data_IF_085956482751
#
_entry.id   IF_085956482751
#
_cell.length_a   1.000
_cell.length_b   1.000
_cell.length_c   1.000
_cell.angle_alpha   90.00
_cell.angle_beta   90.00
_cell.angle_gamma   90.00
#
_symmetry.space_group_name_H-M   'P 1'
#
loop_
_entity.id
_entity.type
_entity.pdbx_description
1 polymer ?
#
# COMPACT_ATOMS: atom_id res chain seq x y z
N UNK A 1 -40.55 -7.66 -28.73
CA UNK A 1 -39.09 -7.38 -29.06
C UNK A 1 -38.71 -6.67 -28.27
N UNK A 2 -39.81 -5.83 -27.72
CA UNK A 2 -39.54 -4.32 -26.81
C UNK A 2 -39.14 -4.65 -25.34
N UNK A 3 -39.59 -5.87 -24.80
CA UNK A 3 -39.63 -6.18 -23.52
C UNK A 3 -38.09 -6.43 -23.21
N UNK A 4 -37.53 -7.46 -23.87
CA UNK A 4 -36.08 -8.49 -23.64
C UNK A 4 -34.90 -6.98 -23.86
N UNK A 5 -34.95 -6.10 -24.77
CA UNK A 5 -34.19 -4.68 -24.43
C UNK A 5 -34.95 -4.15 -22.78
N UNK A 6 -35.94 -3.78 -22.20
CA UNK A 6 -36.64 -3.72 -20.93
C UNK A 6 -35.90 -4.55 -19.94
N UNK A 7 -35.93 -5.75 -19.90
CA UNK A 7 -35.17 -6.76 -19.32
C UNK A 7 -33.71 -6.85 -19.18
N UNK A 8 -32.92 -6.43 -20.58
CA UNK A 8 -31.68 -5.93 -20.50
C UNK A 8 -31.02 -4.92 -19.73
N UNK A 9 -31.51 -4.02 -20.12
CA UNK A 9 -31.40 -2.69 -19.57
C UNK A 9 -31.35 -2.51 -17.77
N UNK A 10 -32.18 -3.44 -17.78
CA UNK A 10 -32.41 -3.38 -15.64
C UNK A 10 -31.45 -4.19 -15.79
N UNK A 11 -31.22 -5.26 -16.72
CA UNK A 11 -29.80 -6.16 -15.82
C UNK A 11 -28.52 -5.61 -15.75
N UNK A 12 -28.39 -4.66 -16.97
CA UNK A 12 -26.98 -4.21 -17.25
C UNK A 12 -26.99 -2.68 -16.11
N UNK A 13 -27.93 -2.30 -15.94
CA UNK A 13 -27.82 -1.24 -14.73
C UNK A 13 -28.24 -2.08 -13.23
N UNK A 14 -28.33 -3.33 -12.48
CA UNK A 14 -28.67 -4.11 -11.68
C UNK A 14 -26.88 -4.41 -11.50
N UNK A 15 -25.94 -4.84 -13.32
CA UNK A 15 -25.03 -5.52 -12.62
C UNK A 15 -24.05 -4.02 -12.50
N UNK A 16 -24.40 -3.11 -13.18
CA UNK A 16 -23.04 -2.36 -13.06
C UNK A 16 -23.23 -1.40 -11.77
N UNK A 17 -24.58 -1.17 -10.93
CA UNK A 17 -24.60 -1.28 -9.58
C UNK A 17 -23.97 -2.34 -8.65
N UNK A 18 -23.71 -3.55 -8.78
CA UNK A 18 -23.26 -4.33 -8.10
C UNK A 18 -21.65 -4.02 -8.13
N UNK A 19 -21.32 -3.85 -8.99
CA UNK A 19 -19.82 -3.65 -9.59
C UNK A 19 -19.29 -2.26 -8.72
N UNK A 20 -20.13 -1.28 -8.56
CA UNK A 20 -19.87 0.17 -7.97
C UNK A 20 -20.03 -0.30 -6.52
N UNK A 21 -21.17 -0.81 -6.29
CA UNK A 21 -21.23 -1.42 -4.52
C UNK A 21 -20.01 -2.13 -4.00
N UNK A 22 -19.18 -3.62 -4.91
CA UNK A 22 -17.95 -3.84 -4.49
C UNK A 22 -17.13 -3.37 -4.72
N UNK A 23 -16.71 -2.42 -5.68
CA UNK A 23 -15.93 -1.28 -5.38
C UNK A 23 -15.76 -0.14 -4.47
N UNK A 24 -16.69 0.15 -3.90
CA UNK A 24 -16.70 0.52 -2.37
C UNK A 24 -16.80 0.11 -1.13
N UNK A 25 -17.30 -1.36 -1.35
CA UNK A 25 -16.70 -2.40 0.14
C UNK A 25 -15.19 -2.39 -0.65
N UNK A 26 -14.29 -2.20 -1.07
CA UNK A 26 -13.24 -2.58 -1.22
C UNK A 26 -12.26 -1.00 -1.28
N UNK A 27 -12.86 -0.25 -1.62
CA UNK A 27 -12.50 1.36 -1.54
C UNK A 27 -12.47 1.49 -0.12
N UNK A 28 -13.09 1.47 0.96
CA UNK A 28 -13.05 2.09 2.02
C UNK A 28 -12.13 1.66 2.83
N UNK A 29 -11.99 0.26 3.44
CA UNK A 29 -11.08 -0.67 4.03
C UNK A 29 -9.25 0.14 3.62
N UNK A 30 -9.33 -0.30 2.30
CA UNK A 30 -8.36 0.25 1.43
C UNK A 30 -7.63 1.87 2.16
N UNK A 31 -8.53 2.88 1.95
CA UNK A 31 -8.22 4.04 2.35
C UNK A 31 -8.26 4.40 3.74
N UNK A 32 -8.67 3.73 4.73
CA UNK A 32 -8.46 3.54 5.87
C UNK A 32 -7.42 3.22 6.05
N UNK A 33 -7.13 1.78 5.57
CA UNK A 33 -5.81 1.36 5.76
C UNK A 33 -4.55 2.35 5.23
N UNK A 34 -4.53 3.16 4.82
CA UNK A 34 -3.46 3.89 4.00
C UNK A 34 -3.25 5.44 4.99
N UNK A 35 -4.24 5.81 5.36
CA UNK A 35 -4.50 6.37 6.37
C UNK A 35 -3.87 6.60 7.71
N UNK A 36 -4.05 5.27 8.35
CA UNK A 36 -3.48 4.65 8.78
C UNK A 36 -1.65 4.21 8.94
N UNK A 37 -1.36 4.01 8.00
CA UNK A 37 0.17 4.10 7.64
C UNK A 37 0.96 5.51 7.21
N UNK A 38 -0.06 5.95 6.95
CA UNK A 38 0.70 7.76 6.57
C UNK A 38 0.45 8.54 8.02
N UNK A 39 -0.27 8.04 8.80
CA UNK A 39 0.12 8.08 10.24
C UNK A 39 1.49 7.83 11.00
N UNK A 40 1.89 6.51 10.77
CA UNK A 40 2.64 5.65 11.21
C UNK A 40 4.08 5.83 10.68
N UNK A 41 4.22 7.11 9.37
CA UNK A 41 5.49 7.43 8.50
C UNK A 41 6.07 8.11 9.35
N UNK A 42 4.98 9.55 10.44
CA UNK A 42 5.65 10.41 10.87
C UNK A 42 6.61 9.60 12.05
N UNK A 43 6.28 9.02 12.87
CA UNK A 43 6.87 8.05 13.52
C UNK A 43 8.22 7.48 13.17
N UNK A 44 8.08 6.64 11.61
CA UNK A 44 8.98 5.91 10.94
C UNK A 44 9.24 6.42 9.69
N UNK A 45 10.14 6.94 9.62
CA UNK A 45 10.47 7.74 8.04
C UNK A 45 10.85 6.63 7.17
N UNK A 46 11.70 5.23 7.24
CA UNK A 46 12.09 4.10 6.95
C UNK A 46 10.67 3.61 5.76
N UNK A 47 9.45 3.79 6.32
CA UNK A 47 8.37 3.01 5.23
C UNK A 47 7.77 4.28 4.32
N UNK A 48 7.92 5.35 4.25
CA UNK A 48 7.58 6.89 3.86
C UNK A 48 7.25 6.78 2.48
N UNK A 49 8.76 6.33 1.77
CA UNK A 49 8.76 5.86 0.15
C UNK A 49 7.68 4.61 -0.07
N UNK A 50 7.39 3.78 0.52
CA UNK A 50 6.83 2.74 0.00
C UNK A 50 5.12 3.17 0.33
N UNK A 51 4.78 3.96 1.30
CA UNK A 51 3.58 4.29 1.64
C UNK A 51 3.06 5.49 0.66
N UNK A 52 4.23 6.61 0.05
CA UNK A 52 3.86 7.31 -1.07
C UNK A 52 3.35 6.75 -2.08
N UNK A 53 4.23 5.33 -2.34
CA UNK A 53 3.81 4.86 -3.69
C UNK A 53 2.35 3.69 -3.78
N UNK A 54 1.89 3.19 -2.69
CA UNK A 54 0.67 2.73 -2.34
C UNK A 54 -0.35 3.95 -2.11
N UNK A 55 0.04 4.89 -1.64
CA UNK A 55 -1.37 5.96 -1.78
C UNK A 55 -1.71 6.68 -3.12
N UNK A 56 -0.89 6.28 -4.25
CA UNK A 56 -1.18 6.59 -5.75
C UNK A 56 -2.26 6.15 -5.31
N UNK A 57 -2.87 4.99 -5.00
CA UNK A 57 -3.64 3.65 -5.64
C UNK A 57 -4.75 4.02 -4.99
N UNK A 58 -5.07 4.67 -4.02
CA UNK A 58 -6.22 5.11 -3.11
C UNK A 58 -7.29 5.48 -3.65
N UNK A 59 -7.11 5.82 -4.93
CA UNK A 59 -8.91 5.89 -5.52
C UNK A 59 -9.54 5.22 -5.47
N UNK A 60 -8.53 3.88 -6.34
CA UNK A 60 -9.06 2.95 -7.32
C UNK A 60 -8.50 1.71 -6.43
N UNK A 61 -8.49 1.10 -5.65
CA UNK A 61 -7.68 0.20 -5.53
C UNK A 61 -8.30 -0.92 -5.96
N UNK A 62 -7.06 -2.03 -6.74
CA UNK A 62 -7.26 -3.40 -7.14
C UNK A 62 -6.79 -4.52 -6.24
N UNK A 63 -6.60 -5.64 -6.16
CA UNK A 63 -6.38 -6.28 -5.41
C UNK A 63 -4.76 -7.09 -5.38
N UNK A 64 -4.15 -5.97 -6.63
CA UNK A 64 -2.86 -6.09 -6.76
C UNK A 64 -2.23 -5.22 -5.86
N UNK A 65 -2.99 -3.57 -5.68
CA UNK A 65 -2.69 -2.81 -4.70
C UNK A 65 -2.89 -3.39 -2.93
N UNK A 66 -3.48 -4.10 -2.92
CA UNK A 66 -3.89 -4.36 -1.64
C UNK A 66 -2.58 -5.47 -1.16
N UNK A 67 -2.13 -6.52 -2.46
CA UNK A 67 -0.86 -7.65 -2.09
C UNK A 67 -0.18 -6.34 -1.92
N UNK A 68 0.25 -5.29 -2.65
CA UNK A 68 1.56 -4.62 -2.64
C UNK A 68 1.60 -3.81 -0.95
N UNK A 69 0.54 -3.57 -0.29
CA UNK A 69 0.52 -3.42 1.10
C UNK A 69 0.76 -3.98 1.97
N UNK A 70 0.50 -5.51 2.05
CA UNK A 70 0.83 -6.34 2.61
C UNK A 70 2.05 -6.59 3.25
N UNK A 71 3.24 -6.41 2.35
CA UNK A 71 4.89 -6.19 3.09
C UNK A 71 4.67 -5.10 4.26
N UNK A 72 4.04 -4.12 3.28
CA UNK A 72 4.48 -2.91 4.53
C UNK A 72 3.53 -2.97 5.77
N UNK A 73 2.13 -3.53 6.04
CA UNK A 73 1.60 -4.10 7.55
C UNK A 73 2.84 -5.10 7.92
N UNK A 74 3.50 -5.95 7.44
CA UNK A 74 4.51 -7.13 7.78
C UNK A 74 5.56 -6.56 8.76
N UNK A 75 5.95 -5.56 7.55
CA UNK A 75 7.31 -4.71 8.24
C UNK A 75 6.73 -4.27 9.58
N UNK A 76 5.21 -3.19 9.63
CA UNK A 76 5.00 -2.63 10.95
C UNK A 76 5.11 -3.60 12.23
N UNK A 77 4.40 -4.72 11.87
CA UNK A 77 3.70 -5.85 12.56
C UNK A 77 4.81 -6.27 13.49
N UNK A 78 5.87 -6.36 12.44
CA UNK A 78 7.69 -6.79 13.02
C UNK A 78 8.35 -5.80 13.99
N UNK A 79 7.85 -5.02 13.27
CA UNK A 79 8.62 -3.84 13.86
C UNK A 79 8.09 -2.85 15.26
N UNK A 80 6.83 -3.69 15.60
CA UNK A 80 5.68 -3.38 16.98
C UNK A 80 6.63 -3.18 18.24
N UNK A 81 7.14 -4.26 18.52
CA UNK A 81 8.48 -3.94 19.81
C UNK A 81 10.03 -3.79 19.52
N UNK A 82 10.20 -2.63 18.19
CA UNK A 82 11.35 -2.70 18.35
C UNK A 82 11.38 -0.69 18.52
N UNK A 83 11.57 -0.55 19.20
CA UNK A 83 11.70 0.91 19.83
C UNK A 83 12.89 1.45 20.39
N UNK A 84 13.21 2.78 20.34
CA UNK A 84 14.42 3.56 21.03
C UNK A 84 14.12 3.55 22.48
N UNK A 85 14.53 2.59 23.61
CA UNK A 85 14.58 2.67 24.94
C UNK A 85 15.70 3.70 25.31
N UNK A 86 15.43 5.48 26.21
CA UNK A 86 16.19 5.98 26.55
C UNK A 86 16.58 5.84 27.53
N UNK A 87 17.41 5.01 28.33
CA UNK A 87 18.14 4.79 29.43
C UNK A 87 19.13 6.37 29.98
N UNK A 88 19.71 6.88 30.91
CA UNK A 88 20.44 7.37 31.30
C UNK A 88 22.09 7.06 31.60
N UNK A 89 22.67 7.28 31.28
CA UNK A 89 23.95 6.67 31.04
C UNK A 89 24.50 5.41 30.12
N UNK A 90 23.35 5.17 29.20
CA UNK A 90 23.90 4.19 28.20
C UNK A 90 24.61 4.93 26.97
N UNK A 91 25.83 4.65 26.18
CA UNK A 91 26.29 5.29 25.21
C UNK A 91 25.41 5.20 24.14
N UNK A 92 24.84 5.78 23.62
CA UNK A 92 24.04 5.88 22.06
C UNK A 92 24.08 5.19 20.57
N UNK A 93 24.12 3.98 20.89
CA UNK A 93 24.23 3.05 19.39
C UNK A 93 23.72 2.97 18.73
N UNK A 94 23.78 3.77 17.89
CA UNK A 94 22.83 4.26 16.19
C UNK A 94 22.98 2.72 15.46
N UNK A 95 22.17 1.73 15.09
CA UNK A 95 22.64 1.45 13.79
C UNK A 95 21.37 1.64 12.82
N UNK A 96 22.27 2.07 11.79
CA UNK A 96 21.88 2.56 10.50
C UNK A 96 21.14 1.10 9.62
N UNK A 97 19.98 0.72 9.60
CA UNK A 97 19.50 -0.34 8.11
C UNK A 97 19.41 0.37 7.34
N UNK A 98 20.08 0.01 6.19
CA UNK A 98 20.02 0.30 4.67
C UNK A 98 19.72 -0.86 3.88
N UNK A 99 18.72 -1.48 3.93
CA UNK A 99 17.89 -1.99 3.20
C UNK A 99 17.01 -1.59 2.36
N UNK A 100 17.35 -0.60 1.42
CA UNK A 100 16.24 -0.34 -0.12
C UNK A 100 17.45 -0.26 -1.26
N UNK A 101 18.15 -1.29 -1.28
CA UNK A 101 19.05 -1.53 -2.50
C UNK A 101 18.39 -2.76 -3.34
N UNK A 102 17.18 -2.83 -3.36
CA UNK A 102 16.94 -3.97 -4.77
C UNK A 102 16.33 -2.75 -5.74
N UNK A 103 16.75 -2.09 -6.22
CA UNK A 103 17.07 -2.24 -7.75
C UNK A 103 17.23 -2.90 -8.53
N UNK A 104 15.91 -3.67 -8.87
CA UNK A 104 16.47 -4.75 -10.50
C UNK A 104 16.69 -3.89 -11.44
N UNK A 105 16.63 -3.68 -11.61
CA UNK A 105 16.70 -2.30 -13.49
C UNK A 105 18.21 -1.80 -13.91
N UNK A 106 19.66 -1.77 -13.16
CA UNK A 106 20.19 -0.94 -13.42
C UNK A 106 21.95 -2.03 -13.36
N UNK A 107 21.75 -3.24 -14.24
CA UNK A 107 22.68 -3.54 -14.49
C UNK A 107 22.78 -3.24 -16.73
N UNK A 108 23.34 -2.33 -16.51
CA UNK A 108 23.97 -1.85 -17.47
C UNK A 108 25.75 -1.24 -17.06
N UNK A 109 26.77 -2.50 -17.38
CA UNK A 109 27.88 -2.37 -17.40
C UNK A 109 28.50 -1.88 -18.43
N UNK A 110 28.94 -0.14 -17.98
CA UNK A 110 29.74 -0.07 -19.06
C UNK A 110 30.93 -0.54 -19.05
N UNK A 111 31.39 -1.16 -20.15
CA UNK A 111 32.98 -2.04 -20.10
C UNK A 111 33.28 -1.39 -21.40
N UNK A 112 34.05 -0.35 -21.25
CA UNK A 112 34.56 0.59 -21.88
C UNK A 112 36.20 -0.48 -22.80
N UNK A 113 35.86 0.03 -24.39
CA UNK A 113 37.25 -0.49 -24.93
C UNK A 113 37.05 0.64 -25.79
#
# INVERSE_FOLDING_TARGET
MHLAWRIARKFLHLWRSTQNYLLKILHLPYRKLIQSLICLCNSRPNISYAIGVVSKFSNKPCQTHWKASMPILEYVKGTIDYGILYEEGSSLVGYCDSDWARDIDTKKLDIGN
#
